data_IF_064138711782
#
_entry.id   IF_064138711782
#
_cell.length_a   1.000
_cell.length_b   1.000
_cell.length_c   1.000
_cell.angle_alpha   90.00
_cell.angle_beta   90.00
_cell.angle_gamma   90.00
#
_symmetry.space_group_name_H-M   'P 1'
#
loop_
_entity.id
_entity.type
_entity.pdbx_description
1 polymer ?
#
# COMPACT_ATOMS: atom_id res chain seq x y z
N UNK A 1 -42.20 0.38 21.38
CA UNK A 1 -41.44 -0.76 22.39
C UNK A 1 -39.92 -0.21 22.40
N UNK A 2 -39.08 -0.33 23.45
CA UNK A 2 -37.78 0.42 23.42
C UNK A 2 -36.44 -0.56 22.96
N UNK A 3 -35.91 -0.48 22.26
CA UNK A 3 -34.86 -1.00 21.55
C UNK A 3 -33.40 -0.80 22.58
N UNK A 4 -33.07 -1.46 22.97
CA UNK A 4 -31.81 -2.15 24.26
C UNK A 4 -30.65 -1.97 23.32
N UNK A 5 -29.39 -0.70 23.33
CA UNK A 5 -28.65 -0.67 23.05
C UNK A 5 -27.49 -1.54 23.58
N UNK A 6 -26.49 -2.31 23.02
CA UNK A 6 -25.73 -2.88 23.87
C UNK A 6 -24.39 -1.77 24.86
N UNK A 7 -25.10 -1.96 25.48
CA UNK A 7 -23.38 -1.58 26.89
C UNK A 7 -23.10 -2.96 27.97
N UNK A 8 -22.25 -3.26 27.29
CA UNK A 8 -21.58 -4.31 28.54
C UNK A 8 -20.69 -3.34 29.28
N UNK A 9 -21.25 -3.90 30.91
CA UNK A 9 -20.48 -3.44 32.07
C UNK A 9 -19.23 -4.09 32.03
N UNK A 10 -17.81 -3.54 32.27
CA UNK A 10 -16.96 -4.34 33.32
C UNK A 10 -16.34 -2.62 33.84
N UNK A 11 -16.05 -3.02 34.89
CA UNK A 11 -14.95 -2.36 36.32
C UNK A 11 -15.49 -0.75 36.75
N UNK A 12 -16.20 -0.50 37.30
CA UNK A 12 -16.34 1.36 37.84
C UNK A 12 -15.08 1.70 38.18
N UNK A 13 -14.45 2.37 37.29
CA UNK A 13 -13.34 3.33 37.86
C UNK A 13 -14.24 4.84 37.92
N UNK A 14 -13.49 5.42 39.22
CA UNK A 14 -14.59 6.54 39.46
C UNK A 14 -14.93 8.11 38.44
N UNK A 15 -16.26 8.15 38.32
CA UNK A 15 -16.05 8.93 36.95
C UNK A 15 -15.37 10.88 36.93
N UNK A 16 -14.62 10.74 38.07
CA UNK A 16 -14.22 11.88 37.92
C UNK A 16 -12.62 11.97 37.76
N UNK A 17 -11.98 10.75 37.21
CA UNK A 17 -10.61 10.55 37.00
C UNK A 17 -11.21 10.39 35.33
N UNK A 18 -12.20 9.78 34.90
CA UNK A 18 -12.25 9.62 33.52
C UNK A 18 -13.03 10.74 32.97
N UNK A 19 -13.41 11.61 33.91
CA UNK A 19 -13.51 12.99 32.88
C UNK A 19 -12.18 13.86 33.02
N UNK A 20 -11.07 13.73 33.71
CA UNK A 20 -10.23 14.69 33.56
C UNK A 20 -9.50 14.39 32.28
N UNK A 21 -9.23 12.86 32.04
CA UNK A 21 -7.98 12.54 30.87
C UNK A 21 -9.04 12.61 29.66
N UNK A 22 -10.32 13.14 29.72
CA UNK A 22 -11.31 13.20 28.50
C UNK A 22 -11.23 14.66 27.89
N UNK A 23 -10.51 15.62 28.15
CA UNK A 23 -10.28 16.89 27.90
C UNK A 23 -9.60 17.24 27.11
N UNK A 24 -8.52 16.68 26.70
CA UNK A 24 -7.41 16.84 25.77
C UNK A 24 -7.25 15.18 25.20
N UNK A 25 -7.10 15.44 23.60
CA UNK A 25 -6.67 14.58 23.15
C UNK A 25 -4.97 14.30 23.01
N UNK A 26 -4.60 13.27 23.15
CA UNK A 26 -2.99 12.73 23.20
C UNK A 26 -2.68 12.75 21.77
N UNK A 27 -2.52 14.02 21.32
CA UNK A 27 -2.01 14.64 19.89
C UNK A 27 -0.44 13.51 19.74
N UNK A 28 0.47 13.37 20.66
CA UNK A 28 1.95 13.74 20.56
C UNK A 28 1.63 11.80 20.41
N UNK A 29 0.92 11.07 21.23
CA UNK A 29 0.55 9.39 20.70
C UNK A 29 0.37 8.83 19.84
N UNK A 30 -1.16 10.11 19.27
CA UNK A 30 -1.68 10.18 18.14
C UNK A 30 -0.74 9.81 16.63
N UNK A 31 -0.01 10.94 16.82
CA UNK A 31 0.99 11.46 15.90
C UNK A 31 2.41 10.15 15.62
N UNK A 32 2.78 9.32 16.85
CA UNK A 32 3.60 8.83 16.69
C UNK A 32 2.75 7.28 16.25
N UNK A 33 1.60 6.85 16.98
CA UNK A 33 1.05 5.61 16.10
C UNK A 33 0.71 6.17 14.15
N UNK A 34 0.72 7.17 13.62
CA UNK A 34 0.60 7.90 12.90
C UNK A 34 1.87 7.19 12.12
N UNK A 35 2.62 7.91 12.36
CA UNK A 35 4.39 7.81 12.21
C UNK A 35 4.98 6.34 11.79
N UNK A 36 4.17 5.50 12.36
CA UNK A 36 4.40 3.62 12.87
C UNK A 36 3.49 3.13 11.70
N UNK A 37 2.98 3.62 11.45
CA UNK A 37 1.82 2.96 10.43
C UNK A 37 2.17 2.84 8.80
N UNK A 38 3.22 3.61 8.43
CA UNK A 38 3.87 2.96 7.16
C UNK A 38 4.97 2.40 7.26
N UNK A 39 6.00 1.74 8.33
CA UNK A 39 6.32 0.62 8.82
C UNK A 39 6.06 -0.58 9.09
N UNK A 40 4.74 -0.01 10.25
CA UNK A 40 4.23 -1.72 10.89
C UNK A 40 2.76 -0.87 11.05
N UNK A 41 2.12 -1.74 9.83
CA UNK A 41 0.86 -0.88 10.12
C UNK A 41 0.17 -1.92 10.82
N UNK A 42 -0.17 -3.36 11.07
CA UNK A 42 -0.26 -4.25 11.28
C UNK A 42 -0.34 -4.06 13.00
N UNK A 43 0.86 -3.57 13.70
CA UNK A 43 0.63 -2.94 15.06
C UNK A 43 0.45 -1.54 15.39
N UNK A 44 0.09 -0.45 14.52
CA UNK A 44 -0.32 0.30 13.92
C UNK A 44 -1.73 0.34 14.41
N UNK A 45 -2.52 -0.30 13.58
CA UNK A 45 -3.90 -0.67 13.97
C UNK A 45 -4.18 -1.03 15.39
N UNK A 46 -3.61 -2.12 15.94
CA UNK A 46 -3.68 -2.14 17.64
C UNK A 46 -3.76 -0.97 17.99
N UNK A 47 -2.50 -0.26 18.16
CA UNK A 47 -2.49 0.67 19.07
C UNK A 47 -3.27 2.15 18.75
N UNK A 48 -4.03 1.86 17.07
CA UNK A 48 -5.10 3.02 17.08
C UNK A 48 -6.79 2.63 17.30
N UNK A 49 -6.63 1.12 17.80
CA UNK A 49 -7.76 0.65 18.16
C UNK A 49 -8.07 1.44 19.42
N UNK A 50 -6.68 0.78 20.17
CA UNK A 50 -6.75 1.20 21.88
C UNK A 50 -6.90 3.03 21.71
N UNK A 51 -6.57 3.50 21.01
CA UNK A 51 -6.60 4.95 20.73
C UNK A 51 -8.56 5.36 20.80
N UNK A 52 -8.88 4.60 19.92
CA UNK A 52 -10.03 5.48 19.65
C UNK A 52 -11.13 4.81 20.49
N UNK A 53 -10.86 3.82 21.09
CA UNK A 53 -11.58 3.49 22.34
C UNK A 53 -11.13 4.64 23.73
N UNK A 54 -10.40 5.26 23.73
CA UNK A 54 -9.95 6.14 24.93
C UNK A 54 -10.61 7.35 24.53
N UNK A 55 -10.70 7.78 22.98
CA UNK A 55 -11.11 8.74 22.61
C UNK A 55 -11.77 8.70 21.59
N UNK A 56 -13.14 8.11 21.99
CA UNK A 56 -14.26 7.89 21.37
C UNK A 56 -14.70 9.26 20.57
N UNK A 57 -14.79 10.18 20.62
CA UNK A 57 -15.03 11.66 20.12
C UNK A 57 -13.89 12.50 19.35
N UNK A 58 -12.45 11.74 18.94
CA UNK A 58 -11.52 12.05 17.97
C UNK A 58 -11.98 11.47 16.57
N UNK A 59 -12.72 12.21 15.81
CA UNK A 59 -13.23 11.39 14.46
C UNK A 59 -12.31 11.53 13.49
N UNK A 60 -10.88 12.74 13.54
CA UNK A 60 -10.21 12.04 13.33
C UNK A 60 -8.89 10.82 12.69
N UNK A 61 -8.84 10.64 14.27
CA UNK A 61 -8.57 8.88 14.60
C UNK A 61 -8.89 7.90 14.08
N UNK A 62 -10.37 7.82 13.50
CA UNK A 62 -10.80 7.19 13.08
C UNK A 62 -10.88 6.98 11.18
N UNK A 63 -10.64 8.30 11.18
CA UNK A 63 -10.21 8.45 9.63
C UNK A 63 -9.07 7.68 9.70
N UNK A 64 -7.84 8.07 10.29
CA UNK A 64 -6.61 6.94 9.97
C UNK A 64 -6.89 5.32 10.74
N UNK A 65 -8.24 5.04 10.92
CA UNK A 65 -8.69 3.56 11.58
C UNK A 65 -8.99 2.55 10.28
N UNK A 66 -9.83 3.13 9.65
CA UNK A 66 -10.04 3.21 8.46
C UNK A 66 -9.16 2.80 7.26
N UNK A 67 -8.21 3.89 7.39
CA UNK A 67 -7.24 4.32 6.23
C UNK A 67 -6.17 3.05 6.77
N UNK A 68 -5.64 2.45 7.35
CA UNK A 68 -5.05 1.31 7.90
C UNK A 68 -5.63 0.22 7.55
N UNK A 69 -7.15 -0.22 7.97
CA UNK A 69 -7.47 -1.48 7.82
C UNK A 69 -7.62 -1.66 6.73
N UNK A 70 -7.81 -0.78 5.62
CA UNK A 70 -7.65 -1.27 4.37
C UNK A 70 -6.10 -1.48 3.33
N UNK A 71 -5.83 -0.63 4.31
CA UNK A 71 -4.09 -0.71 3.98
C UNK A 71 -3.47 -2.42 4.16
N UNK A 72 -3.97 -2.79 5.03
CA UNK A 72 -4.24 -4.24 5.44
C UNK A 72 -5.19 -5.70 4.97
N UNK A 73 -6.13 -4.88 4.59
CA UNK A 73 -7.18 -5.57 3.88
C UNK A 73 -8.23 -6.01 4.64
N UNK A 74 -7.82 -5.62 5.74
CA UNK A 74 -9.52 -5.66 6.59
C UNK A 74 -10.85 -4.79 6.37
N UNK A 75 -11.65 -5.27 4.83
CA UNK A 75 -12.41 -4.48 4.20
C UNK A 75 -13.65 -4.39 4.77
N UNK A 76 -14.14 -5.40 5.48
CA UNK A 76 -15.62 -5.38 6.08
C UNK A 76 -15.37 -4.64 7.95
N UNK A 77 -14.33 -4.67 8.37
CA UNK A 77 -14.25 -3.56 9.32
C UNK A 77 -13.94 -1.86 8.97
N UNK A 78 -13.17 -1.81 7.82
CA UNK A 78 -13.25 -0.44 7.46
C UNK A 78 -14.19 0.20 7.20
N UNK A 79 -15.17 -0.93 5.91
CA UNK A 79 -16.55 -0.56 6.06
C UNK A 79 -17.49 -0.04 7.25
N UNK A 80 -17.40 -0.66 8.00
CA UNK A 80 -18.04 -0.28 9.79
C UNK A 80 -17.90 0.62 10.45
N UNK A 81 -16.27 1.14 10.06
CA UNK A 81 -16.18 2.25 10.66
C UNK A 81 -16.41 3.21 9.83
N UNK A 82 -16.18 3.45 8.55
CA UNK A 82 -16.69 4.27 7.34
C UNK A 82 -18.11 4.81 7.43
N UNK A 83 -19.06 3.84 7.50
CA UNK A 83 -20.45 4.49 7.55
C UNK A 83 -20.93 4.14 9.62
N UNK A 84 -19.97 4.43 10.72
CA UNK A 84 -19.86 5.44 11.68
C UNK A 84 -19.62 6.51 11.13
N UNK A 85 -18.38 6.83 10.84
CA UNK A 85 -17.73 8.20 10.56
C UNK A 85 -18.88 9.04 9.71
N UNK A 86 -19.29 8.10 8.66
CA UNK A 86 -20.04 9.16 7.88
C UNK A 86 -21.38 9.51 8.54
N UNK A 87 -21.92 8.74 8.94
CA UNK A 87 -23.30 8.86 10.24
C UNK A 87 -23.19 10.37 10.96
N UNK A 88 -22.10 10.24 11.43
CA UNK A 88 -21.26 10.99 12.26
C UNK A 88 -20.97 12.23 12.09
N UNK A 89 -20.47 12.42 11.24
CA UNK A 89 -20.59 13.99 10.10
C UNK A 89 -21.63 14.10 9.44
N UNK A 90 -22.37 13.76 8.78
CA UNK A 90 -23.86 13.86 8.61
C UNK A 90 -24.43 14.75 9.67
N UNK A 91 -24.86 14.07 11.05
CA UNK A 91 -25.46 14.63 12.01
C UNK A 91 -24.83 15.24 13.17
N UNK A 92 -23.94 15.73 12.68
CA UNK A 92 -23.23 16.93 13.48
C UNK A 92 -22.96 18.06 12.73
N UNK A 93 -23.88 19.12 12.75
CA UNK A 93 -23.62 20.32 12.03
C UNK A 93 -21.81 21.35 12.11
N UNK A 94 -21.03 20.91 12.71
CA UNK A 94 -20.01 21.79 13.05
C UNK A 94 -18.93 20.88 12.11
N UNK A 95 -19.34 19.73 11.26
CA UNK A 95 -18.56 19.11 10.36
C UNK A 95 -19.13 19.30 9.05
N UNK A 96 -20.34 19.75 9.22
CA UNK A 96 -20.97 19.88 7.59
C UNK A 96 -21.00 21.51 7.43
N UNK A 97 -20.51 22.58 8.01
CA UNK A 97 -20.27 23.69 7.61
C UNK A 97 -18.58 23.80 7.27
N UNK A 98 -18.88 24.38 5.92
CA UNK A 98 -17.46 24.83 5.03
C UNK A 98 -17.21 25.76 5.85
N UNK A 99 -18.31 26.51 6.70
CA UNK A 99 -18.06 28.04 7.84
C UNK A 99 -16.83 27.58 8.38
N UNK A 100 -16.52 26.12 9.22
CA UNK A 100 -15.84 26.12 10.23
C UNK A 100 -13.90 25.99 10.10
N UNK A 101 -13.78 26.93 8.77
CA UNK A 101 -12.34 27.04 8.13
C UNK A 101 -11.83 25.73 7.66
N UNK A 102 -10.45 25.52 7.80
CA UNK A 102 -9.72 24.68 7.04
C UNK A 102 -10.00 23.57 7.74
N UNK A 103 -10.29 23.30 8.58
CA UNK A 103 -10.34 22.13 9.53
C UNK A 103 -11.56 20.62 9.28
N UNK A 104 -12.25 21.84 8.66
CA UNK A 104 -13.94 20.90 8.49
C UNK A 104 -13.57 20.11 7.04
N UNK A 105 -13.15 21.43 6.19
CA UNK A 105 -12.88 20.77 5.19
C UNK A 105 -11.71 19.56 4.82
N UNK A 106 -10.40 19.55 5.49
CA UNK A 106 -9.99 18.41 6.19
C UNK A 106 -10.26 17.56 6.24
N UNK A 107 -11.20 17.45 7.41
CA UNK A 107 -11.92 15.69 7.64
C UNK A 107 -12.82 15.33 6.72
N UNK A 108 -13.45 16.01 5.93
CA UNK A 108 -14.65 16.03 5.02
C UNK A 108 -13.76 15.44 4.20
N UNK A 109 -12.81 15.64 3.15
CA UNK A 109 -11.81 15.29 2.41
C UNK A 109 -10.98 14.26 2.37
N UNK A 110 -10.51 13.89 4.08
CA UNK A 110 -9.55 12.58 4.22
C UNK A 110 -10.81 11.81 3.78
N UNK A 111 -12.38 11.57 4.78
CA UNK A 111 -13.48 10.59 4.71
C UNK A 111 -13.64 10.60 3.46
N UNK A 112 -13.68 11.75 2.28
CA UNK A 112 -13.97 11.47 0.87
C UNK A 112 -12.87 10.51 0.03
N UNK A 113 -11.43 10.39 0.37
CA UNK A 113 -10.31 9.95 -0.29
C UNK A 113 -10.31 8.37 0.41
N UNK A 114 -10.81 8.24 1.86
CA UNK A 114 -10.18 7.15 2.63
C UNK A 114 -11.91 6.04 2.00
N UNK A 115 -13.27 6.78 1.68
CA UNK A 115 -14.44 6.00 0.57
C UNK A 115 -13.46 5.50 -0.55
N UNK A 116 -13.15 6.52 -1.06
CA UNK A 116 -12.37 6.03 -2.24
C UNK A 116 -11.74 5.32 -2.95
N UNK A 117 -10.98 5.32 -1.64
CA UNK A 117 -9.75 3.60 -1.32
C UNK A 117 -10.81 2.29 -1.36
N UNK A 118 -11.47 2.41 -0.67
CA UNK A 118 -12.55 1.73 0.07
C UNK A 118 -13.31 1.03 -1.14
N UNK A 119 -14.04 1.74 -1.84
CA UNK A 119 -14.59 1.45 -3.44
C UNK A 119 -13.63 0.79 -4.29
N UNK A 120 -12.34 1.08 -4.81
CA UNK A 120 -11.46 0.69 -5.39
C UNK A 120 -10.88 -0.76 -4.85
N UNK A 121 -10.55 -0.76 -3.85
CA UNK A 121 -9.99 -1.89 -3.24
C UNK A 121 -10.70 -3.23 -3.13
N UNK A 122 -11.90 -2.76 -2.61
CA UNK A 122 -12.89 -3.62 -2.56
C UNK A 122 -14.02 -4.22 -4.11
N UNK A 123 -13.19 -3.55 -4.85
CA UNK A 123 -13.87 -3.66 -6.50
C UNK A 123 -14.78 -3.10 -6.90
N UNK A 124 -15.36 -2.16 -6.16
CA UNK A 124 -16.44 -1.82 -6.16
C UNK A 124 -16.11 -0.25 -7.18
N UNK A 125 -15.79 -0.61 -8.72
CA UNK A 125 -15.24 -0.06 -9.56
C UNK A 125 -16.16 1.49 -10.34
N UNK A 126 -17.13 1.11 -10.46
CA UNK A 126 -18.71 1.40 -10.85
C UNK A 126 -18.76 3.05 -10.07
N UNK A 127 -19.09 2.27 -8.99
CA UNK A 127 -19.21 3.47 -7.49
C UNK A 127 -18.23 4.47 -6.99
N UNK A 128 -16.97 3.92 -7.26
CA UNK A 128 -15.57 4.56 -7.34
C UNK A 128 -15.68 5.72 -8.48
N UNK A 129 -15.71 5.36 -9.67
CA UNK A 129 -15.77 6.20 -10.66
C UNK A 129 -17.43 7.45 -10.73
N UNK A 130 -18.04 7.09 -10.02
CA UNK A 130 -19.32 7.71 -9.74
C UNK A 130 -18.93 8.68 -8.62
N UNK A 131 -18.61 8.07 -8.15
CA UNK A 131 -18.29 8.79 -6.52
C UNK A 131 -16.71 9.58 -7.06
N UNK A 132 -16.06 9.49 -7.59
CA UNK A 132 -15.05 10.60 -8.36
C UNK A 132 -15.43 11.97 -9.01
N UNK A 133 -16.23 11.47 -9.87
CA UNK A 133 -17.33 12.35 -10.59
C UNK A 133 -18.06 13.41 -10.04
N UNK A 134 -18.84 12.92 -8.88
CA UNK A 134 -19.20 13.58 -7.77
C UNK A 134 -19.07 14.37 -6.58
N UNK A 135 -17.31 14.22 -6.44
CA UNK A 135 -17.05 14.76 -5.73
C UNK A 135 -15.61 15.48 -5.76
N UNK A 136 -15.15 15.33 -7.14
CA UNK A 136 -14.31 15.79 -8.13
C UNK A 136 -14.08 17.37 -7.41
N UNK A 137 -14.95 18.39 -7.50
CA UNK A 137 -14.33 19.85 -6.85
C UNK A 137 -14.13 19.92 -5.28
N UNK A 138 -14.02 18.31 -4.35
CA UNK A 138 -13.84 18.82 -2.93
C UNK A 138 -12.37 17.80 -2.67
N UNK A 139 -12.06 16.92 -3.73
CA UNK A 139 -11.22 15.77 -3.98
C UNK A 139 -9.65 16.95 -4.24
N UNK A 140 -10.30 17.60 -5.35
CA UNK A 140 -9.51 18.36 -6.23
C UNK A 140 -8.82 19.85 -6.10
N UNK A 141 -9.54 20.45 -4.85
CA UNK A 141 -10.14 21.96 -4.16
C UNK A 141 -8.29 22.12 -4.00
N UNK A 142 -6.98 21.50 -3.95
CA UNK A 142 -5.70 21.97 -3.93
C UNK A 142 -5.33 22.21 -5.46
N UNK A 143 -4.31 22.99 -5.88
CA UNK A 143 -3.93 23.45 -6.73
C UNK A 143 -2.72 22.48 -7.32
N UNK A 144 -3.00 21.42 -8.31
CA UNK A 144 -2.04 20.36 -8.51
C UNK A 144 -2.40 19.06 -7.87
N UNK A 145 -3.71 18.59 -7.36
CA UNK A 145 -4.00 17.28 -6.94
C UNK A 145 -4.61 16.99 -7.98
N UNK A 146 -4.76 15.97 -9.19
CA UNK A 146 -5.78 15.56 -9.94
C UNK A 146 -5.96 14.11 -9.93
N UNK A 147 -7.37 13.99 -9.51
CA UNK A 147 -7.55 12.49 -9.81
C UNK A 147 -8.07 11.61 -11.01
N UNK A 148 -7.00 12.18 -12.25
CA UNK A 148 -7.40 11.66 -13.35
C UNK A 148 -6.72 10.25 -13.37
N UNK A 149 -5.95 10.05 -12.89
CA UNK A 149 -5.19 8.34 -12.73
C UNK A 149 -6.54 7.58 -12.15
N UNK A 150 -7.45 7.77 -11.22
CA UNK A 150 -7.75 7.05 -10.45
C UNK A 150 -9.60 7.09 -11.77
N UNK A 151 -9.36 7.96 -12.34
CA UNK A 151 -10.84 8.20 -13.11
C UNK A 151 -10.43 6.89 -14.31
N UNK A 152 -9.70 7.23 -14.98
CA UNK A 152 -9.17 6.26 -16.06
C UNK A 152 -8.90 4.71 -15.73
N UNK A 153 -8.22 4.93 -14.34
CA UNK A 153 -8.20 3.34 -13.98
C UNK A 153 -9.52 2.47 -13.86
N UNK A 154 -10.72 3.58 -13.05
CA UNK A 154 -11.83 3.38 -12.46
C UNK A 154 -13.00 2.92 -13.96
N UNK A 155 -12.74 3.81 -14.96
CA UNK A 155 -13.54 3.30 -16.43
C UNK A 155 -13.04 2.68 -17.15
N UNK A 156 -11.50 2.71 -17.39
CA UNK A 156 -11.22 1.33 -17.84
C UNK A 156 -11.51 0.01 -17.33
N UNK A 157 -11.83 -0.47 -15.64
CA UNK A 157 -12.61 -1.41 -15.71
C UNK A 157 -13.72 -1.37 -15.63
N UNK A 158 -15.23 -0.65 -15.55
CA UNK A 158 -16.23 -0.76 -16.35
C UNK A 158 -16.22 -0.55 -17.55
N UNK A 159 -15.13 -0.65 -18.36
CA UNK A 159 -15.02 -0.32 -20.08
C UNK A 159 -16.04 0.61 -20.46
N UNK A 160 -15.75 2.14 -20.02
CA UNK A 160 -16.09 3.42 -20.20
C UNK A 160 -14.78 3.49 -21.37
N UNK A 161 -15.34 4.18 -22.78
CA UNK A 161 -14.47 4.34 -23.54
C UNK A 161 -14.01 6.00 -23.38
N UNK A 162 -12.82 6.13 -23.68
CA UNK A 162 -12.08 6.89 -23.36
C UNK A 162 -11.58 7.72 -25.09
N UNK A 163 -11.70 9.03 -25.11
CA UNK A 163 -11.05 9.78 -26.25
C UNK A 163 -9.57 9.35 -25.85
N UNK A 164 -8.78 9.18 -27.33
CA UNK A 164 -7.58 8.62 -26.70
C UNK A 164 -6.69 10.14 -27.37
N UNK A 165 -7.09 10.88 -26.09
CA UNK A 165 -5.64 12.26 -26.07
C UNK A 165 -5.25 11.50 -25.75
N UNK A 166 -3.89 12.45 -25.81
CA UNK A 166 -2.49 12.14 -25.82
C UNK A 166 -1.83 11.56 -24.46
N UNK A 167 -2.02 10.40 -24.19
CA UNK A 167 -1.48 10.13 -22.62
C UNK A 167 0.07 9.50 -22.71
N UNK A 168 0.74 10.87 -22.98
CA UNK A 168 2.17 10.64 -23.08
C UNK A 168 2.87 10.31 -21.74
N UNK A 169 1.96 10.26 -20.30
CA UNK A 169 2.65 10.08 -19.23
C UNK A 169 2.44 7.96 -19.14
N UNK A 170 3.53 7.83 -18.49
CA UNK A 170 3.82 6.27 -18.79
C UNK A 170 3.01 5.57 -17.75
N UNK A 171 2.20 5.96 -16.85
CA UNK A 171 1.19 5.31 -15.85
C UNK A 171 -0.44 5.77 -16.75
N UNK A 172 -0.45 6.43 -17.71
CA UNK A 172 -1.40 6.67 -18.10
C UNK A 172 -1.71 5.41 -19.19
N UNK A 173 -0.53 5.35 -19.76
CA UNK A 173 -0.26 4.01 -21.14
C UNK A 173 -0.59 3.44 -20.46
N UNK A 174 0.07 2.80 -19.53
CA UNK A 174 0.38 1.25 -18.97
C UNK A 174 -1.63 1.13 -17.87
N UNK A 175 -2.24 2.10 -17.86
CA UNK A 175 -3.60 1.95 -17.24
C UNK A 175 -4.46 2.03 -18.43
N UNK A 176 -4.11 2.31 -19.90
CA UNK A 176 -4.81 2.04 -21.09
C UNK A 176 -4.56 0.65 -21.53
N UNK A 177 -3.30 0.59 -22.08
CA UNK A 177 -2.66 -1.04 -22.68
C UNK A 177 -1.49 -1.00 -22.29
N UNK A 178 -1.70 -1.82 -21.31
CA UNK A 178 -0.29 -2.18 -20.83
C UNK A 178 0.65 -2.81 -21.35
N UNK A 179 2.18 -2.97 -20.90
CA UNK A 179 2.93 -2.87 -22.05
C UNK A 179 4.23 -3.52 -21.21
N UNK A 180 4.73 -4.85 -21.20
CA UNK A 180 6.06 -5.41 -20.34
C UNK A 180 7.15 -4.12 -21.24
N UNK A 181 7.13 -4.34 -22.23
CA UNK A 181 8.40 -3.57 -22.83
C UNK A 181 8.66 -2.20 -22.02
N UNK A 182 7.23 -1.29 -22.21
CA UNK A 182 7.55 -0.09 -21.57
C UNK A 182 7.64 0.00 -19.85
N UNK A 183 7.00 -1.21 -19.44
CA UNK A 183 7.74 -0.85 -17.74
C UNK A 183 9.19 -1.53 -17.99
N UNK A 184 9.95 -2.17 -18.79
CA UNK A 184 11.20 -2.65 -19.46
C UNK A 184 12.18 -1.67 -19.15
N UNK A 185 11.30 -0.65 -19.79
CA UNK A 185 12.32 0.38 -20.41
C UNK A 185 11.92 1.80 -18.99
N UNK A 186 10.75 1.57 -18.10
CA UNK A 186 10.74 2.22 -17.18
C UNK A 186 11.57 1.88 -15.86
N UNK A 187 11.68 1.16 -15.91
CA UNK A 187 12.79 0.42 -14.91
C UNK A 187 14.08 0.63 -14.94
N UNK A 188 14.13 0.91 -16.05
CA UNK A 188 15.83 0.96 -16.23
C UNK A 188 16.34 2.19 -15.60
N UNK A 189 15.76 2.87 -15.13
CA UNK A 189 15.86 4.63 -14.41
C UNK A 189 15.99 3.68 -12.84
N UNK A 190 15.81 2.26 -12.18
CA UNK A 190 16.00 2.15 -11.04
C UNK A 190 17.67 1.74 -10.81
N UNK A 191 18.24 1.44 -11.70
CA UNK A 191 19.46 0.75 -11.72
C UNK A 191 20.85 1.81 -11.73
N UNK A 192 21.77 1.88 -11.13
CA UNK A 192 22.48 2.49 -10.91
C UNK A 192 23.48 2.32 -12.03
N UNK A 193 23.75 3.70 -12.25
CA UNK A 193 24.63 4.04 -13.91
C UNK A 193 26.29 3.42 -13.42
N UNK A 194 26.76 3.33 -14.56
CA UNK A 194 28.35 2.97 -13.90
C UNK A 194 29.17 4.15 -13.82
N UNK A 195 28.14 5.59 -14.23
CA UNK A 195 29.25 6.81 -14.53
C UNK A 195 28.69 7.81 -13.31
N UNK A 196 27.78 7.26 -12.72
CA UNK A 196 27.69 8.61 -11.82
C UNK A 196 27.22 8.44 -10.32
N UNK A 197 28.10 8.68 -9.79
CA UNK A 197 28.26 8.48 -8.01
C UNK A 197 27.36 9.67 -7.61
N UNK A 198 26.89 9.79 -7.02
CA UNK A 198 25.71 10.83 -5.82
C UNK A 198 24.72 11.76 -6.59
N UNK A 199 23.38 10.94 -6.47
CA UNK A 199 21.82 11.21 -6.04
C UNK A 199 21.68 10.51 -4.55
N UNK A 200 21.94 11.09 -3.26
CA UNK A 200 21.36 10.46 -2.51
C UNK A 200 20.22 10.44 -1.85
N UNK A 201 19.38 11.16 -2.75
CA UNK A 201 18.27 10.74 -2.35
C UNK A 201 16.84 9.56 -3.41
N UNK A 202 17.61 8.98 -4.19
CA UNK A 202 17.00 7.88 -5.39
C UNK A 202 17.21 6.55 -4.74
N UNK A 203 16.09 5.68 -5.22
CA UNK A 203 16.24 3.94 -5.08
C UNK A 203 16.52 3.38 -5.92
N UNK A 204 17.95 2.95 -6.29
CA UNK A 204 18.55 1.84 -6.70
C UNK A 204 18.67 0.96 -6.57
N UNK A 205 18.53 -0.12 -7.79
CA UNK A 205 19.22 -0.93 -7.44
C UNK A 205 20.62 -1.12 -8.25
N UNK A 206 21.36 -2.40 -7.50
CA UNK A 206 22.71 -2.36 -7.46
C UNK A 206 22.78 -3.34 -9.32
N UNK A 207 24.19 -3.00 -9.68
CA UNK A 207 24.38 -3.12 -11.05
C UNK A 207 24.28 -4.57 -11.06
N UNK A 208 24.71 -5.16 -10.32
CA UNK A 208 25.30 -6.52 -10.33
C UNK A 208 23.51 -7.60 -9.56
N UNK A 209 22.30 -6.81 -9.40
CA UNK A 209 21.22 -7.16 -9.29
C UNK A 209 20.83 -7.72 -10.56
N UNK A 210 20.26 -9.61 -10.62
CA UNK A 210 20.25 -10.25 -11.34
C UNK A 210 18.46 -10.01 -11.96
N UNK A 211 18.33 -8.73 -12.17
CA UNK A 211 16.67 -8.91 -12.71
C UNK A 211 16.15 -9.50 -13.40
N UNK A 212 16.40 -9.67 -14.78
CA UNK A 212 16.17 -10.93 -15.22
C UNK A 212 15.20 -11.98 -14.61
N UNK A 213 16.56 -12.66 -13.82
CA UNK A 213 15.65 -13.74 -12.88
C UNK A 213 14.73 -13.95 -11.86
N UNK A 214 14.78 -12.22 -11.40
CA UNK A 214 14.11 -11.94 -10.50
C UNK A 214 12.94 -11.78 -10.58
N UNK A 215 12.58 -10.78 -12.02
CA UNK A 215 11.13 -10.55 -13.01
C UNK A 215 10.71 -11.67 -12.79
N UNK A 216 11.35 -12.22 -13.84
CA UNK A 216 10.74 -13.75 -13.68
C UNK A 216 9.95 -14.21 -12.40
N UNK A 217 10.75 -14.42 -11.53
CA UNK A 217 10.29 -15.10 -10.28
C UNK A 217 9.07 -14.10 -9.58
N UNK A 218 8.96 -12.61 -9.81
CA UNK A 218 8.03 -12.00 -9.36
C UNK A 218 6.85 -11.78 -9.97
N UNK A 219 7.06 -12.34 -11.37
CA UNK A 219 6.03 -12.50 -11.90
C UNK A 219 5.09 -13.40 -11.68
N UNK A 220 5.74 -14.86 -11.37
CA UNK A 220 5.29 -16.18 -10.58
C UNK A 220 5.04 -15.71 -9.45
N UNK A 221 4.80 -14.76 -8.77
CA UNK A 221 4.31 -14.51 -7.06
C UNK A 221 3.30 -13.76 -7.31
N UNK A 222 2.92 -12.93 -8.66
CA UNK A 222 1.96 -12.05 -8.29
C UNK A 222 0.50 -12.29 -9.15
N UNK A 223 -0.45 -12.39 -9.22
CA UNK A 223 -1.20 -11.78 -7.42
C UNK A 223 -1.25 -12.77 -6.93
N UNK A 224 -0.38 -12.41 -5.59
CA UNK A 224 -0.29 -12.95 -4.15
C UNK A 224 -1.11 -12.72 -3.66
N UNK A 225 -1.49 -13.17 -2.42
CA UNK A 225 -2.07 -12.98 -1.31
C UNK A 225 -1.60 -11.84 0.19
N UNK A 226 -0.11 -11.74 -0.31
CA UNK A 226 1.16 -11.20 0.61
C UNK A 226 1.01 -10.01 0.03
N UNK A 227 0.29 -8.77 0.36
CA UNK A 227 -0.21 -7.53 -0.29
C UNK A 227 -0.28 -6.14 0.59
N UNK A 228 -0.27 -5.17 0.38
CA UNK A 228 -0.41 -4.15 1.05
C UNK A 228 -1.25 -3.41 0.18
N UNK A 229 -2.24 -3.10 0.49
CA UNK A 229 -3.54 -2.16 -0.12
C UNK A 229 -2.89 -0.07 0.05
N UNK A 230 -2.01 -0.36 -0.16
CA UNK A 230 -1.38 1.06 -0.23
C UNK A 230 -1.16 1.97 -1.24
N UNK A 231 -1.64 3.04 -1.40
CA UNK A 231 -2.18 4.38 -2.55
C UNK A 231 -3.45 4.02 -2.93
N UNK A 232 -3.81 4.20 -3.79
CA UNK A 232 -5.41 4.21 -4.26
C UNK A 232 -5.80 3.11 -5.27
N UNK A 233 -4.94 3.16 -6.63
CA UNK A 233 -4.96 1.69 -7.53
C UNK A 233 -4.53 0.92 -7.37
N UNK A 234 -3.25 0.67 -7.04
CA UNK A 234 -1.92 0.19 -6.69
C UNK A 234 -2.07 -0.83 -5.37
N UNK A 235 -1.43 -1.99 -5.97
CA UNK A 235 -1.20 -2.80 -4.67
C UNK A 235 0.59 -3.06 -4.55
N UNK A 236 0.85 -2.98 -2.91
CA UNK A 236 2.61 -3.14 -2.87
C UNK A 236 2.43 -4.36 -3.05
N UNK A 237 3.63 -5.25 -3.33
CA UNK A 237 4.25 -6.66 -2.72
C UNK A 237 5.90 -6.05 -2.41
N UNK A 238 6.22 -6.81 -1.21
CA UNK A 238 7.61 -6.76 -0.69
C UNK A 238 8.02 -8.05 -0.83
N UNK A 239 9.55 -7.94 -1.45
CA UNK A 239 10.37 -9.29 -1.88
C UNK A 239 11.60 -9.29 -1.25
N UNK A 240 12.09 -10.14 -0.13
CA UNK A 240 13.67 -9.52 0.43
C UNK A 240 14.41 -10.35 -0.48
N UNK A 241 15.65 -10.00 -1.22
CA UNK A 241 16.85 -10.44 -1.74
C UNK A 241 17.98 -9.79 -1.01
N UNK A 242 18.76 -10.28 -0.38
CA UNK A 242 19.65 -9.17 0.55
C UNK A 242 20.45 -8.75 -0.75
N UNK A 243 21.39 -7.52 -0.04
CA UNK A 243 22.04 -6.35 -0.55
C UNK A 243 21.55 -5.80 -2.25
N UNK A 244 20.00 -5.74 -2.61
CA UNK A 244 19.68 -5.72 -3.78
C UNK A 244 19.82 -4.30 -4.22
N UNK A 245 20.00 -3.34 -3.57
CA UNK A 245 19.87 -1.82 -3.47
C UNK A 245 20.18 -0.96 -2.58
N UNK A 246 20.18 0.61 -2.95
CA UNK A 246 20.11 1.20 -2.16
C UNK A 246 18.90 2.28 -2.16
N UNK A 247 18.24 2.68 -0.88
CA UNK A 247 17.45 3.68 -0.89
C UNK A 247 17.94 5.15 0.54
N UNK A 248 17.94 5.91 -0.27
CA UNK A 248 18.24 7.36 0.17
C UNK A 248 19.96 7.01 0.73
N UNK A 249 21.04 6.91 0.12
CA UNK A 249 22.03 6.08 0.50
C UNK A 249 22.37 5.01 1.15
N UNK A 250 21.39 4.36 1.86
CA UNK A 250 21.54 3.22 2.66
C UNK A 250 21.22 1.57 1.95
N UNK A 251 21.80 0.91 2.57
CA UNK A 251 21.79 -0.50 1.71
C UNK A 251 20.22 -1.02 2.19
N UNK A 252 19.55 -2.18 1.40
CA UNK A 252 18.67 -2.59 1.74
C UNK A 252 18.84 -4.01 0.96
N UNK A 253 17.86 -4.97 2.00
CA UNK A 253 17.50 -6.14 0.91
C UNK A 253 16.37 -6.23 1.08
N UNK A 254 15.69 -5.60 0.73
CA UNK A 254 14.05 -4.95 0.48
C UNK A 254 13.83 -4.29 -1.09
N UNK A 255 13.10 -4.95 -1.85
CA UNK A 255 12.58 -3.74 -3.04
C UNK A 255 11.02 -4.13 -2.96
N UNK A 256 10.39 -3.10 -3.47
CA UNK A 256 8.82 -2.73 -3.69
C UNK A 256 8.24 -3.17 -4.81
N UNK A 257 7.38 -4.16 -5.16
CA UNK A 257 6.68 -4.10 -6.74
C UNK A 257 5.73 -3.64 -6.71
N UNK A 258 4.76 -2.18 -6.96
CA UNK A 258 3.68 -1.93 -7.64
C UNK A 258 3.17 -2.44 -8.57
N UNK A 259 2.22 -2.91 -8.66
CA UNK A 259 1.11 -3.75 -9.78
C UNK A 259 -0.37 -2.90 -9.63
N UNK A 260 -0.90 -3.11 -10.75
CA UNK A 260 -2.45 -2.40 -10.45
C UNK A 260 -3.31 -3.06 -10.06
N UNK A 261 -4.17 -2.43 -8.58
CA UNK A 261 -4.96 -3.43 -8.53
C UNK A 261 -6.14 -4.32 -8.70
N UNK A 262 -6.53 -5.59 -8.82
CA UNK A 262 -6.59 -6.52 -8.88
C UNK A 262 -6.36 -6.57 -10.55
N UNK A 263 -4.76 -7.22 -10.45
CA UNK A 263 -3.86 -7.57 -12.42
C UNK A 263 -3.06 -8.15 -11.52
N UNK A 264 -2.06 -8.71 -12.63
CA UNK A 264 -0.50 -8.79 -12.21
C UNK A 264 0.41 -8.00 -12.57
N UNK A 265 -0.29 -7.04 -13.88
CA UNK A 265 0.37 -5.60 -14.21
C UNK A 265 1.05 -4.63 -13.47
N UNK A 266 2.47 -4.95 -13.62
CA UNK A 266 3.96 -4.28 -12.90
C UNK A 266 3.97 -2.81 -13.13
N UNK A 267 3.52 -1.98 -12.66
CA UNK A 267 4.07 -0.96 -12.78
C UNK A 267 4.89 0.12 -12.64
N UNK A 268 6.21 -0.60 -11.56
CA UNK A 268 7.33 -0.26 -11.03
C UNK A 268 8.16 -1.35 -9.82
N UNK A 269 9.32 -1.48 -10.04
CA UNK A 269 9.75 -1.92 -8.75
C UNK A 269 10.96 -1.09 -8.62
N UNK A 270 11.21 -0.72 -7.25
CA UNK A 270 12.89 -0.18 -6.60
C UNK A 270 13.02 -0.73 -5.40
N UNK A 271 14.37 -0.73 -4.71
CA UNK A 271 14.66 -1.22 -3.48
C UNK A 271 13.57 -0.39 -2.23
N UNK A 272 13.75 -0.89 -1.23
CA UNK A 272 12.72 -0.08 0.03
C UNK A 272 13.32 -0.47 1.39
N UNK A 273 13.39 0.42 2.16
CA UNK A 273 13.71 0.24 3.48
C UNK A 273 11.94 0.19 4.14
N UNK A 274 12.95 -0.51 5.48
CA UNK A 274 11.30 -1.05 6.42
C UNK A 274 10.64 -1.55 6.06
N UNK A 275 10.80 -2.95 4.90
CA UNK A 275 9.99 -4.04 4.91
C UNK A 275 9.96 -5.26 5.78
N UNK A 276 11.22 -5.10 6.78
CA UNK A 276 11.44 -6.13 8.26
C UNK A 276 9.78 -6.44 9.00
N UNK A 277 9.10 -5.56 8.86
CA UNK A 277 7.87 -5.98 9.39
C UNK A 277 6.33 -5.67 8.58
N UNK A 278 7.11 -5.71 7.11
CA UNK A 278 5.97 -5.54 6.42
C UNK A 278 5.95 -7.38 5.83
N UNK A 279 4.55 -7.77 5.18
CA UNK A 279 4.78 -9.41 4.70
C UNK A 279 5.79 -9.01 3.24
N UNK A 280 6.59 -9.97 3.43
CA UNK A 280 7.20 -10.28 1.95
C UNK A 280 7.72 -11.55 1.65
N UNK A 281 7.71 -11.57 0.53
CA UNK A 281 8.11 -12.88 -0.15
C UNK A 281 9.79 -13.30 -0.22
N UNK A 282 10.68 -13.77 0.59
CA UNK A 282 12.06 -14.19 0.64
C UNK A 282 12.45 -15.09 -0.81
N UNK A 283 13.16 -14.17 -1.66
CA UNK A 283 13.82 -15.00 -2.55
C UNK A 283 15.20 -15.17 -3.25
N UNK A 284 15.54 -15.20 -1.78
CA UNK A 284 17.24 -15.43 -1.80
C UNK A 284 17.66 -16.55 -2.15
N UNK A 285 16.66 -17.56 -2.29
CA UNK A 285 17.22 -18.83 -2.99
C UNK A 285 17.67 -18.90 -4.28
N UNK A 286 16.93 -17.60 -5.20
CA UNK A 286 17.67 -17.32 -6.18
C UNK A 286 19.31 -17.06 -6.59
N UNK A 287 20.16 -17.02 -5.03
CA UNK A 287 21.74 -16.29 -5.30
C UNK A 287 22.13 -17.78 -5.00
N UNK A 288 21.21 -18.92 -4.47
CA UNK A 288 22.01 -20.46 -4.28
C UNK A 288 22.30 -20.62 -5.91
N UNK A 289 23.74 -20.47 -7.04
CA UNK A 289 24.17 -21.08 -7.58
C UNK A 289 23.57 -22.46 -8.18
N UNK A 290 23.07 -22.70 -9.21
CA UNK A 290 22.71 -24.19 -9.61
C UNK A 290 24.08 -25.39 -8.65
N UNK A 291 23.51 -25.85 -7.71
CA UNK A 291 24.78 -26.85 -7.54
C UNK A 291 25.22 -27.92 -8.52
N UNK A 292 26.53 -27.82 -8.87
CA UNK A 292 26.62 -28.14 -9.88
C UNK A 292 26.32 -29.77 -10.03
N UNK A 293 25.09 -29.98 -11.01
CA UNK A 293 24.33 -31.35 -11.06
C UNK A 293 25.87 -32.32 -11.12
N UNK A 294 25.49 -32.76 -9.45
CA UNK A 294 26.54 -33.70 -8.86
C UNK A 294 26.59 -34.54 -9.74
N UNK A 295 27.67 -34.81 -10.87
CA UNK A 295 27.24 -35.83 -12.50
C UNK A 295 27.86 -37.20 -11.44
N UNK A 296 26.44 -37.70 -11.22
CA UNK A 296 25.63 -39.09 -10.47
C UNK A 296 26.66 -40.21 -11.85
N UNK A 297 27.60 -40.32 -11.30
CA UNK A 297 29.09 -41.41 -11.75
C UNK A 297 27.64 -42.56 -12.37
N UNK A 298 28.41 -42.79 -13.47
CA UNK A 298 27.49 -44.15 -13.74
C UNK A 298 28.01 -45.26 -13.87
N UNK A 299 27.39 -46.58 -13.27
CA UNK A 299 28.37 -47.57 -12.57
C UNK A 299 29.49 -48.15 -13.42
N UNK A 300 29.38 -47.52 -14.72
CA UNK A 300 30.68 -47.67 -15.32
C UNK A 300 32.12 -47.07 -15.32
N UNK A 301 31.23 -45.45 -14.91
CA UNK A 301 32.19 -44.62 -14.65
C UNK A 301 32.88 -45.11 -12.52
N UNK A 302 32.10 -45.45 -11.85
CA UNK A 302 32.50 -45.41 -11.00
C UNK A 302 33.40 -47.21 -11.37
N UNK A 303 33.48 -48.24 -11.86
CA UNK A 303 34.03 -49.52 -12.29
C UNK A 303 35.45 -48.51 -12.92
N UNK A 304 35.95 -47.88 -13.72
CA UNK A 304 36.51 -47.58 -14.65
C UNK A 304 37.42 -46.25 -13.22
N UNK A 305 36.81 -45.81 -12.48
CA UNK A 305 37.49 -44.80 -11.61
C UNK A 305 38.05 -46.03 -10.24
N UNK A 306 37.58 -47.13 -9.81
CA UNK A 306 37.82 -48.22 -8.89
C UNK A 306 39.28 -48.88 -9.78
N UNK A 307 38.87 -48.85 -10.91
CA UNK A 307 39.85 -50.38 -11.44
C UNK A 307 40.82 -50.37 -12.72
N UNK A 308 40.75 -48.61 -13.01
CA UNK A 308 40.84 -48.06 -14.55
C UNK A 308 42.54 -47.29 -14.06
N UNK A 309 43.23 -47.54 -13.15
CA UNK A 309 44.24 -47.23 -13.23
C UNK A 309 45.54 -48.37 -13.72
N UNK A 310 45.73 -47.85 -14.85
CA UNK A 310 47.16 -48.16 -15.42
C UNK A 310 47.19 -46.72 -16.76
#
# INVERSE_FOLDING_TARGET
MSKKSYRKNHGKVPAKEQKAKNRFFNNDYYSNILKQGSLDPFNSIILLEEYVRTYYNDIYSYCSYASLLITVGRFDEAKKVLDELQREVENNKKYNSLDDGIRGDTLLKNLLFIKLRYYIYSGHYEEAYNFILENEYILCEKKGVSLLTEKLFCSKKIGVEHEKEKFDRYLYRQIVEYSEKDFLEHIKRHFQSTKEVINTSESLFYFEFPFERVYENVKNSIPGKEKLFDGIIEDNYYFKYDNCGKTNGVNTNYFVVKVFHDSSDIITMYPFIGADTLPYIDINYLKEEEKPRVRRLSQIDKFNQRYGKK
#
